data_IF_330152288632
#
_entry.id   IF_330152288632
#
_cell.length_a   1.000
_cell.length_b   1.000
_cell.length_c   1.000
_cell.angle_alpha   90.00
_cell.angle_beta   90.00
_cell.angle_gamma   90.00
#
_symmetry.space_group_name_H-M   'P 1'
#
loop_
_entity.id
_entity.type
_entity.pdbx_description
1 polymer ?
#
# COMPACT_ATOMS: atom_id res chain seq x y z
N UNK A 1 0.08 1.56 -11.97
CA UNK A 1 0.58 0.66 -12.53
C UNK A 1 1.76 0.80 -12.72
N UNK A 2 2.55 2.10 -12.04
CA UNK A 2 3.89 1.87 -12.44
C UNK A 2 4.65 1.46 -11.21
N UNK A 3 6.09 0.63 -11.34
CA UNK A 3 6.33 -0.41 -10.23
C UNK A 3 7.92 0.12 -10.51
N UNK A 4 8.06 1.29 -11.39
CA UNK A 4 9.90 1.37 -10.76
C UNK A 4 10.32 3.27 -10.91
N UNK A 5 11.52 3.34 -10.63
CA UNK A 5 11.65 4.95 -10.25
C UNK A 5 11.75 5.75 -11.30
N UNK A 6 11.67 5.14 -12.78
CA UNK A 6 11.92 5.74 -13.90
C UNK A 6 10.60 6.21 -14.27
N UNK A 7 9.49 5.59 -14.20
CA UNK A 7 8.31 5.87 -14.78
C UNK A 7 7.70 6.52 -13.80
N UNK A 8 7.81 6.82 -12.39
CA UNK A 8 7.41 7.35 -11.45
C UNK A 8 7.65 8.98 -11.86
N UNK A 9 8.95 9.39 -11.98
CA UNK A 9 9.50 10.46 -12.41
C UNK A 9 9.30 10.94 -13.90
N UNK A 10 8.90 10.09 -14.86
CA UNK A 10 8.07 10.42 -16.15
C UNK A 10 6.56 10.77 -15.72
N UNK A 11 5.88 10.09 -15.15
CA UNK A 11 4.75 10.45 -14.83
C UNK A 11 4.52 11.77 -14.25
N UNK A 12 5.58 11.92 -13.34
CA UNK A 12 5.18 13.68 -12.59
C UNK A 12 5.34 14.42 -13.33
N UNK A 13 6.91 14.08 -14.27
CA UNK A 13 6.98 15.33 -15.36
C UNK A 13 5.77 15.06 -16.43
N UNK A 14 5.20 14.19 -16.53
CA UNK A 14 3.84 14.52 -17.76
C UNK A 14 2.74 15.33 -16.83
N UNK A 15 3.00 15.58 -15.46
CA UNK A 15 1.63 16.63 -14.69
C UNK A 15 0.66 15.29 -14.22
N UNK A 16 0.71 14.36 -14.23
CA UNK A 16 -0.19 13.42 -13.20
C UNK A 16 -0.31 14.21 -11.57
N UNK A 17 -2.07 13.82 -11.46
CA UNK A 17 -1.90 14.16 -9.76
C UNK A 17 -2.06 13.44 -9.11
N UNK A 18 -1.37 12.04 -9.40
CA UNK A 18 -0.88 10.94 -8.56
C UNK A 18 -0.73 9.39 -9.09
N UNK A 19 -0.15 9.10 -8.34
CA UNK A 19 0.66 7.39 -8.64
C UNK A 19 0.25 6.28 -8.29
N UNK A 20 -0.02 5.26 -8.50
CA UNK A 20 -1.09 3.77 -7.54
C UNK A 20 0.44 2.93 -8.21
N UNK A 21 1.18 2.09 -7.32
CA UNK A 21 2.19 1.45 -7.28
C UNK A 21 1.63 0.30 -7.26
N UNK A 22 1.28 -0.27 -8.16
CA UNK A 22 0.73 -1.45 -8.94
C UNK A 22 1.01 -2.47 -9.69
N UNK A 23 0.76 -3.44 -9.64
CA UNK A 23 1.35 -4.90 -10.80
C UNK A 23 0.06 -5.78 -11.16
N UNK A 24 -1.12 -4.79 -10.68
CA UNK A 24 -2.70 -5.44 -11.15
C UNK A 24 -2.97 -6.72 -10.51
N UNK A 25 -2.47 -6.96 -9.36
CA UNK A 25 -2.07 -8.08 -8.65
C UNK A 25 -1.85 -9.41 -9.08
N UNK A 26 -0.57 -9.31 -9.59
CA UNK A 26 -0.12 -10.23 -10.64
C UNK A 26 -0.84 -11.16 -12.13
N UNK A 27 -1.48 -9.97 -12.44
CA UNK A 27 -2.42 -10.48 -13.59
C UNK A 27 -2.07 -10.14 -14.80
N UNK A 28 -1.24 -9.37 -14.88
CA UNK A 28 -0.68 -8.61 -16.51
C UNK A 28 1.00 -9.41 -16.51
N UNK A 29 1.88 -8.74 -16.46
CA UNK A 29 3.32 -9.17 -16.52
C UNK A 29 3.94 -9.70 -14.89
N UNK A 30 3.62 -10.95 -15.38
CA UNK A 30 4.39 -12.44 -13.75
C UNK A 30 5.41 -12.18 -13.92
N UNK A 31 5.96 -12.74 -12.84
CA UNK A 31 7.43 -12.45 -12.32
C UNK A 31 7.81 -10.56 -12.26
N UNK A 32 6.83 -9.82 -12.43
CA UNK A 32 6.65 -8.51 -11.38
C UNK A 32 7.33 -8.43 -10.24
N UNK A 33 7.82 -7.66 -9.58
CA UNK A 33 8.10 -7.73 -8.20
C UNK A 33 6.94 -7.34 -7.20
N UNK A 34 6.89 -8.02 -6.12
CA UNK A 34 5.79 -7.22 -5.34
C UNK A 34 5.61 -5.82 -4.93
N UNK A 35 4.35 -5.36 -5.04
CA UNK A 35 4.07 -3.60 -4.86
C UNK A 35 4.33 -3.16 -3.58
N UNK A 36 4.73 -3.85 -2.57
CA UNK A 36 5.37 -3.62 -1.33
C UNK A 36 6.63 -3.39 -1.39
N UNK A 37 7.82 -4.41 -2.27
CA UNK A 37 8.86 -3.98 -2.46
C UNK A 37 9.34 -2.66 -3.00
N UNK A 38 8.68 -2.38 -3.79
CA UNK A 38 9.25 -1.21 -4.95
C UNK A 38 8.10 0.29 -4.39
N UNK A 39 7.48 -0.03 -3.22
CA UNK A 39 7.30 0.85 -3.29
C UNK A 39 7.94 2.47 -2.59
N UNK A 40 9.08 1.84 -1.64
CA UNK A 40 9.76 2.70 -1.13
C UNK A 40 10.70 3.47 -2.24
N UNK A 41 10.93 2.66 -3.25
CA UNK A 41 11.96 3.02 -4.62
C UNK A 41 11.04 4.51 -5.53
N UNK A 42 9.52 4.06 -5.81
CA UNK A 42 8.36 4.89 -6.37
C UNK A 42 8.16 6.11 -5.14
N UNK A 43 8.25 5.91 -4.07
CA UNK A 43 7.71 7.33 -3.09
C UNK A 43 9.32 7.93 -3.11
N UNK A 44 10.09 7.68 -2.86
CA UNK A 44 11.57 8.58 -3.41
C UNK A 44 11.41 9.18 -4.62
N UNK A 45 11.31 8.53 -6.01
CA UNK A 45 11.28 9.13 -7.07
C UNK A 45 10.25 10.36 -7.28
N UNK A 46 9.13 10.42 -6.71
CA UNK A 46 8.30 11.11 -7.10
C UNK A 46 8.29 12.16 -5.51
N UNK A 47 9.32 12.07 -4.75
CA UNK A 47 9.88 13.25 -3.70
C UNK A 47 8.60 14.55 -3.50
N UNK A 48 7.49 13.68 -2.76
CA UNK A 48 6.50 14.53 -2.16
C UNK A 48 5.59 15.40 -3.22
N UNK A 49 6.19 15.53 -4.61
CA UNK A 49 5.69 16.16 -5.87
C UNK A 49 3.97 15.79 -5.85
N UNK A 50 3.78 14.54 -5.69
CA UNK A 50 2.08 13.89 -6.03
C UNK A 50 1.96 12.98 -4.81
N UNK A 51 0.99 12.80 -4.53
CA UNK A 51 0.44 11.30 -3.42
C UNK A 51 0.89 9.95 -4.57
N UNK A 52 1.52 9.09 -3.80
CA UNK A 52 1.54 7.68 -4.08
C UNK A 52 0.59 7.11 -3.30
N UNK A 53 0.13 5.69 -3.83
CA UNK A 53 -0.84 5.09 -3.44
C UNK A 53 -0.16 4.04 -3.79
N UNK A 54 -0.89 2.47 -3.28
CA UNK A 54 -0.71 1.37 -3.40
C UNK A 54 -1.93 0.09 -3.41
N UNK A 55 -1.51 -0.66 -4.50
CA UNK A 55 -2.89 -2.12 -4.44
C UNK A 55 -1.57 -3.22 -4.77
N UNK A 56 -2.13 -4.36 -4.17
CA UNK A 56 -1.87 -5.63 -4.79
C UNK A 56 -1.15 -6.26 -3.29
N UNK A 57 -2.02 -7.65 -2.67
CA UNK A 57 -1.60 -8.12 -1.61
C UNK A 57 -2.18 -7.45 -0.55
N UNK A 58 -2.64 -6.44 -0.07
CA UNK A 58 -3.19 -6.03 1.13
C UNK A 58 -4.31 -6.56 1.66
N UNK A 59 -4.19 -6.98 2.74
CA UNK A 59 -5.54 -7.98 2.83
C UNK A 59 -5.62 -7.45 4.93
N UNK A 60 -4.88 -7.49 5.39
CA UNK A 60 -4.92 -7.14 7.07
C UNK A 60 -4.46 -5.56 7.41
N UNK A 61 -5.08 -4.90 8.37
CA UNK A 61 -5.02 -3.86 8.46
C UNK A 61 -3.12 -3.37 9.08
N UNK A 62 -2.30 -4.72 9.34
CA UNK A 62 -1.24 -4.05 9.69
C UNK A 62 -0.41 -4.33 8.31
N UNK A 63 -0.70 -4.72 6.84
CA UNK A 63 -0.40 -4.19 5.20
C UNK A 63 -0.85 -3.28 5.38
N UNK A 64 -1.94 -2.25 5.60
CA UNK A 64 -1.89 -1.07 5.53
C UNK A 64 -1.26 -0.13 6.78
N UNK A 65 -0.94 -0.47 7.26
CA UNK A 65 0.26 0.23 8.28
C UNK A 65 1.74 0.17 7.47
N UNK A 66 1.67 -1.10 7.10
CA UNK A 66 3.24 -1.13 6.35
C UNK A 66 3.35 -0.18 5.31
N UNK A 67 2.39 -0.24 3.92
CA UNK A 67 2.44 0.78 3.31
C UNK A 67 2.60 2.09 3.77
N UNK A 68 1.67 2.30 4.25
CA UNK A 68 1.61 3.78 4.99
C UNK A 68 3.00 4.35 5.38
N UNK A 69 3.58 3.52 5.95
CA UNK A 69 4.85 3.37 7.14
C UNK A 69 6.15 3.86 5.91
N UNK A 70 5.62 3.55 4.51
CA UNK A 70 6.78 3.47 3.37
C UNK A 70 6.67 4.53 2.64
N UNK A 71 5.47 5.19 2.96
CA UNK A 71 5.50 6.43 2.01
C UNK A 71 3.99 6.53 1.17
N UNK A 72 3.37 5.36 0.99
CA UNK A 72 1.67 5.49 0.46
C UNK A 72 1.22 6.47 1.38
N UNK A 73 -0.01 7.21 0.63
CA UNK A 73 -0.95 8.22 0.97
C UNK A 73 -2.37 7.64 1.17
N UNK A 74 -2.39 6.36 1.09
CA UNK A 74 -3.56 4.85 1.29
C UNK A 74 -3.46 3.57 0.27
N UNK A 75 -3.74 2.98 0.45
CA UNK A 75 -3.93 1.80 -0.08
C UNK A 75 -5.69 1.29 -0.39
N UNK A 76 -5.20 0.38 -1.75
CA UNK A 76 -6.84 -0.01 -2.13
C UNK A 76 -6.84 -1.41 -2.22
N UNK A 77 -8.12 -2.39 -2.40
CA UNK A 77 -8.31 -3.25 -2.09
C UNK A 77 -8.96 -3.69 -3.22
N UNK A 78 -8.40 -4.94 -4.10
CA UNK A 78 -8.99 -5.79 -5.39
C UNK A 78 -9.50 -7.07 -4.32
N UNK A 79 -9.44 -7.90 -4.87
CA UNK A 79 -10.03 -8.94 -4.56
C UNK A 79 -10.78 -9.54 -3.12
N UNK A 80 -10.40 -8.87 -1.81
CA UNK A 80 -11.31 -9.23 -1.00
C UNK A 80 -12.99 -8.43 -0.54
N UNK A 81 -12.63 -7.26 -1.55
CA UNK A 81 -14.06 -6.71 -2.11
C UNK A 81 -15.02 -7.90 -2.72
N UNK A 82 -14.67 -8.71 -3.69
CA UNK A 82 -15.44 -9.34 -4.61
C UNK A 82 -15.53 -10.80 -4.00
N UNK A 83 -14.73 -10.89 -3.20
CA UNK A 83 -14.69 -12.17 -2.09
C UNK A 83 -16.08 -11.98 -1.02
N UNK A 84 -15.99 -10.50 -0.41
CA UNK A 84 -17.15 -10.41 0.93
C UNK A 84 -18.07 -10.25 0.20
N UNK A 85 -18.26 -9.47 -1.40
CA UNK A 85 -19.54 -9.43 -1.93
C UNK A 85 -19.79 -10.81 -2.50
N UNK A 86 -19.33 -11.68 -2.80
CA UNK A 86 -19.90 -12.89 -3.35
C UNK A 86 -20.44 -13.88 -1.85
N UNK A 87 -19.76 -13.48 -0.77
CA UNK A 87 -19.94 -14.36 0.85
C UNK A 87 -21.31 -13.49 1.19
N UNK A 88 -21.52 -12.48 0.97
CA UNK A 88 -22.49 -11.56 1.79
C UNK A 88 -23.19 -10.08 0.94
N UNK A 89 -22.90 -9.90 -0.05
CA UNK A 89 -23.20 -8.75 -1.00
C UNK A 89 -22.79 -7.66 -0.06
N UNK A 90 -23.80 -6.34 -0.11
CA UNK A 90 -23.05 -5.32 0.48
C UNK A 90 -22.82 -5.24 1.97
N UNK A 91 -23.38 -5.79 2.75
CA UNK A 91 -23.15 -6.05 3.85
C UNK A 91 -21.85 -6.83 4.01
N UNK A 92 -21.66 -7.95 3.70
CA UNK A 92 -20.45 -8.20 3.67
C UNK A 92 -19.04 -7.78 3.54
N UNK A 93 -19.41 -6.73 2.18
CA UNK A 93 -18.24 -5.62 2.32
C UNK A 93 -18.09 -4.73 3.21
N UNK A 94 -19.07 -4.57 3.42
CA UNK A 94 -19.32 -3.08 4.59
C UNK A 94 -18.34 -3.64 6.10
N UNK A 95 -18.79 -5.13 6.27
CA UNK A 95 -17.79 -6.00 7.07
C UNK A 95 -16.60 -6.53 6.88
N UNK A 96 -16.10 -6.84 5.47
CA UNK A 96 -14.99 -6.30 5.07
C UNK A 96 -14.21 -5.35 5.65
N UNK A 97 -14.80 -4.38 5.27
CA UNK A 97 -13.24 -2.82 5.32
C UNK A 97 -13.57 -2.26 6.71
N UNK A 98 -14.96 -2.99 7.43
CA UNK A 98 -14.79 -2.75 9.19
C UNK A 98 -14.11 -3.94 9.92
N UNK A 99 -13.43 -4.71 9.43
CA UNK A 99 -12.48 -6.12 10.16
C UNK A 99 -11.48 -5.09 9.25
N UNK A 100 -10.91 -4.73 8.32
CA UNK A 100 -9.39 -4.22 8.12
C UNK A 100 -9.51 -2.62 8.86
N UNK A 101 -10.52 -2.18 9.16
CA UNK A 101 -10.32 -0.45 9.67
C UNK A 101 -9.97 -0.97 11.29
N UNK A 102 -10.55 -1.98 12.25
CA UNK A 102 -10.35 -2.13 13.51
C UNK A 102 -8.54 -2.74 13.42
N UNK A 103 -8.26 -4.11 12.50
CA UNK A 103 -7.11 -4.19 12.43
C UNK A 103 -6.02 -3.13 12.43
N UNK A 104 -6.42 -2.08 11.67
CA UNK A 104 -5.46 -1.00 11.63
C UNK A 104 -5.46 -0.25 12.20
N UNK A 105 -7.08 0.44 12.94
CA UNK A 105 -6.87 1.16 14.47
C UNK A 105 -5.77 -0.13 15.54
N UNK A 106 -5.65 -1.20 15.38
CA UNK A 106 -5.03 -2.04 16.15
C UNK A 106 -3.49 -2.11 16.44
N UNK A 107 -3.42 -2.09 14.96
CA UNK A 107 -2.06 -1.78 14.61
C UNK A 107 -1.38 -0.43 15.12
N UNK A 108 -2.20 0.61 14.60
CA UNK A 108 -1.56 2.42 14.86
C UNK A 108 -1.45 2.14 16.79
N UNK A 109 -2.48 1.57 17.38
CA UNK A 109 -2.11 1.47 19.15
C UNK A 109 -1.09 0.86 19.32
N UNK A 110 -0.98 -0.33 18.67
CA UNK A 110 0.20 -1.29 19.32
C UNK A 110 1.39 -0.84 19.03
N UNK A 111 1.65 0.28 17.69
CA UNK A 111 2.86 0.81 17.33
C UNK A 111 2.88 2.57 17.97
N UNK A 112 2.01 3.02 18.92
CA UNK A 112 2.32 4.44 19.30
C UNK A 112 1.88 5.54 18.54
N UNK A 113 1.03 5.29 17.35
CA UNK A 113 0.56 6.06 16.35
C UNK A 113 -0.77 6.44 17.05
N UNK A 114 -0.92 7.12 17.24
CA UNK A 114 -2.11 8.07 17.97
C UNK A 114 -2.85 8.83 15.92
N UNK A 115 -2.45 8.97 15.19
CA UNK A 115 -2.75 9.45 14.23
C UNK A 115 -2.01 9.01 13.42
N UNK A 116 -3.05 8.91 12.07
CA UNK A 116 -2.38 8.04 10.10
C UNK A 116 -0.95 9.09 10.51
N UNK A 117 -0.78 11.02 10.42
CA UNK A 117 0.21 11.08 10.51
C UNK A 117 1.55 10.89 10.75
N UNK A 118 0.87 10.23 12.36
CA UNK A 118 1.92 9.30 13.32
C UNK A 118 3.22 8.27 12.58
N UNK A 119 2.73 7.73 11.45
CA UNK A 119 2.91 6.52 10.89
C UNK A 119 4.03 6.93 9.90
N UNK A 120 5.81 6.53 10.13
CA UNK A 120 6.34 6.78 9.61
C UNK A 120 7.80 5.88 9.34
N UNK A 121 8.53 5.79 8.29
CA UNK A 121 9.69 4.82 7.98
C UNK A 121 10.23 3.93 9.30
N UNK A 122 10.25 4.31 10.52
CA UNK A 122 10.65 3.95 11.74
C UNK A 122 9.74 2.89 12.20
N UNK A 123 8.83 2.79 11.96
CA UNK A 123 7.65 1.77 12.38
C UNK A 123 8.23 0.09 11.42
N UNK A 124 8.46 0.36 10.52
CA UNK A 124 8.86 -0.81 9.22
C UNK A 124 10.32 -1.06 9.38
N UNK A 125 10.73 -2.40 9.47
CA UNK A 125 12.20 -2.96 8.51
C UNK A 125 12.21 -3.89 7.28
N UNK A 126 12.65 -3.55 6.24
CA UNK A 126 12.56 -4.06 5.56
C UNK A 126 13.64 -5.52 4.85
N UNK A 127 13.60 -6.27 4.39
CA UNK A 127 14.48 -6.94 3.91
C UNK A 127 15.61 -6.52 3.69
N UNK A 128 15.72 -5.77 2.94
CA UNK A 128 17.35 -4.97 2.04
C UNK A 128 18.05 -4.22 3.67
N UNK A 129 17.38 -4.01 5.06
CA UNK A 129 17.94 -3.63 6.58
C UNK A 129 18.28 -4.60 7.00
N UNK A 130 17.79 -6.01 6.73
CA UNK A 130 18.73 -6.55 7.74
C UNK A 130 19.16 -7.89 6.88
N UNK A 131 20.46 -7.79 6.11
CA UNK A 131 21.22 -8.46 5.38
C UNK A 131 21.48 -9.79 5.77
N UNK A 132 21.43 -9.87 7.44
CA UNK A 132 22.11 -11.32 7.88
C UNK A 132 21.02 -12.10 8.57
N UNK A 133 19.58 -11.55 8.59
CA UNK A 133 18.59 -12.70 8.74
C UNK A 133 18.08 -12.84 7.50
#
# INVERSE_FOLDING_TARGET
>A
GILTAEDARLAVSAGVDGIIVSNHGGRQIDTAPATIDVLEEVCRAVDHKVPVFLDGGVRRGTDVLKALALGAKAVFLGRPVLWALACGGEQGVAEMLDMINEEFRLAMALTGCVRVEDINRNHVRTPAQLPHL
#
